data_IF_779861542113
#
_entry.id   IF_779861542113
#
_cell.length_a   1.000
_cell.length_b   1.000
_cell.length_c   1.000
_cell.angle_alpha   90.00
_cell.angle_beta   90.00
_cell.angle_gamma   90.00
#
_symmetry.space_group_name_H-M   'P 1'
#
loop_
_entity.id
_entity.type
_entity.pdbx_description
1 polymer ?
#
# COMPACT_ATOMS: atom_id res chain seq x y z
N UNK A 1 86.00 27.60 -35.89
CA UNK A 1 85.25 27.14 -34.56
C UNK A 1 85.72 25.74 -34.08
N UNK A 2 86.19 25.64 -32.77
CA UNK A 2 86.70 24.68 -32.21
C UNK A 2 86.50 23.32 -32.19
N UNK A 3 86.49 22.15 -32.92
CA UNK A 3 85.44 21.10 -32.74
C UNK A 3 85.45 20.74 -31.37
N UNK A 4 86.26 21.24 -30.15
CA UNK A 4 86.02 20.56 -29.08
C UNK A 4 84.85 21.09 -28.06
N UNK A 5 84.46 22.32 -28.51
CA UNK A 5 83.51 23.20 -27.88
C UNK A 5 82.19 22.85 -28.79
N UNK A 6 82.30 21.85 -29.98
CA UNK A 6 80.97 21.60 -30.70
C UNK A 6 80.82 20.12 -29.79
N UNK A 7 81.54 19.59 -29.48
CA UNK A 7 81.35 17.89 -28.87
C UNK A 7 81.13 17.83 -27.36
N UNK A 8 81.61 19.47 -26.43
CA UNK A 8 81.02 19.62 -25.54
C UNK A 8 79.83 20.18 -25.17
N UNK A 9 79.15 21.32 -26.73
CA UNK A 9 77.85 21.71 -26.18
C UNK A 9 77.04 20.49 -26.43
N UNK A 10 76.78 19.04 -27.36
CA UNK A 10 76.35 18.34 -28.00
C UNK A 10 76.24 17.15 -26.56
N UNK A 11 77.47 16.79 -25.95
CA UNK A 11 77.00 16.47 -24.69
C UNK A 11 76.11 16.86 -23.94
N UNK A 12 76.23 17.95 -23.50
CA UNK A 12 75.21 18.56 -22.77
C UNK A 12 74.07 19.12 -22.82
N UNK A 13 73.65 18.77 -24.62
CA UNK A 13 72.29 19.02 -25.15
C UNK A 13 71.63 17.13 -25.16
N UNK A 14 72.52 16.59 -24.80
CA UNK A 14 72.42 15.08 -24.40
C UNK A 14 72.01 14.52 -22.95
N UNK A 15 72.46 15.51 -22.08
CA UNK A 15 72.38 15.25 -20.79
C UNK A 15 71.22 16.23 -20.31
N UNK A 16 70.72 16.99 -20.79
CA UNK A 16 69.78 17.94 -20.37
C UNK A 16 68.29 17.14 -21.08
N UNK A 17 67.93 16.13 -22.00
CA UNK A 17 67.34 15.63 -22.30
C UNK A 17 67.11 14.20 -21.83
N UNK A 18 67.80 13.98 -21.07
CA UNK A 18 68.30 12.46 -20.09
C UNK A 18 67.07 12.73 -19.21
N UNK A 19 67.13 13.72 -18.51
CA UNK A 19 66.02 14.12 -16.99
C UNK A 19 64.86 14.58 -17.62
N UNK A 20 64.14 14.59 -18.50
CA UNK A 20 62.88 14.65 -18.41
C UNK A 20 62.15 13.48 -18.29
N UNK A 21 62.12 12.45 -17.15
CA UNK A 21 61.43 11.70 -16.94
C UNK A 21 60.07 12.00 -17.14
N UNK A 22 59.48 12.12 -17.91
CA UNK A 22 57.65 12.17 -17.82
C UNK A 22 57.60 11.85 -16.43
N UNK A 23 56.98 12.82 -16.02
CA UNK A 23 55.95 12.11 -14.49
C UNK A 23 54.82 11.44 -14.97
N UNK A 24 54.31 10.37 -14.31
CA UNK A 24 53.26 9.63 -15.13
C UNK A 24 52.36 10.65 -14.52
N UNK A 25 51.52 10.95 -15.57
CA UNK A 25 50.17 11.40 -15.29
C UNK A 25 49.49 10.97 -14.29
N UNK A 26 49.38 11.27 -12.87
CA UNK A 26 48.43 10.59 -12.45
C UNK A 26 46.60 10.62 -13.07
N UNK A 27 46.70 9.52 -13.19
CA UNK A 27 45.55 9.48 -13.90
C UNK A 27 44.28 9.60 -12.87
N UNK A 28 43.81 11.24 -12.35
CA UNK A 28 43.17 10.80 -11.68
C UNK A 28 41.87 9.85 -11.85
N UNK A 29 41.78 9.27 -11.00
CA UNK A 29 41.21 8.22 -11.00
C UNK A 29 39.41 8.78 -11.30
N UNK A 30 38.88 8.46 -12.62
CA UNK A 30 37.60 9.30 -12.81
C UNK A 30 36.73 8.89 -11.65
N UNK A 31 36.03 9.68 -11.06
CA UNK A 31 35.33 9.19 -10.20
C UNK A 31 34.50 8.70 -10.42
N UNK A 32 34.03 7.38 -9.28
CA UNK A 32 33.25 6.43 -10.04
C UNK A 32 31.98 7.42 -9.32
N UNK A 33 31.00 7.01 -10.44
CA UNK A 33 29.47 7.50 -10.50
C UNK A 33 28.57 7.12 -9.32
N UNK A 34 28.83 8.48 -8.58
CA UNK A 34 28.59 8.37 -7.50
C UNK A 34 26.77 7.56 -7.84
N UNK A 35 26.63 6.38 -7.29
CA UNK A 35 24.75 5.82 -7.26
C UNK A 35 24.76 6.49 -5.99
N UNK A 36 23.73 7.86 -6.78
CA UNK A 36 22.77 8.67 -5.84
C UNK A 36 21.70 7.80 -5.38
N UNK A 37 20.80 7.01 -5.93
CA UNK A 37 20.29 5.52 -5.80
C UNK A 37 20.67 4.10 -5.74
N UNK A 38 20.74 3.97 -4.26
CA UNK A 38 21.06 1.65 -4.32
C UNK A 38 19.91 1.16 -4.44
N UNK A 39 19.89 0.36 -5.00
CA UNK A 39 18.40 -0.78 -5.53
C UNK A 39 18.58 -1.20 -4.13
N UNK A 40 17.34 -1.96 -3.39
CA UNK A 40 17.01 -2.32 -2.00
C UNK A 40 16.24 -3.62 -2.79
N UNK A 41 16.82 -4.42 -2.82
CA UNK A 41 16.43 -6.36 -3.28
C UNK A 41 15.45 -6.77 -2.02
N UNK A 42 15.78 -6.38 -0.80
CA UNK A 42 15.18 -7.41 0.20
C UNK A 42 13.38 -7.28 0.23
N UNK A 43 13.12 -6.43 -0.38
CA UNK A 43 12.06 -6.21 0.03
C UNK A 43 11.06 -6.01 -1.22
N UNK A 44 11.53 -6.48 -2.39
CA UNK A 44 10.77 -6.78 -3.34
C UNK A 44 11.21 -5.14 -4.36
N UNK A 45 10.67 -5.66 -5.67
CA UNK A 45 10.74 -4.45 -6.54
C UNK A 45 10.49 -3.24 -6.05
N UNK A 46 11.33 -2.90 -6.56
CA UNK A 46 10.65 -0.54 -6.72
C UNK A 46 11.47 -0.18 -5.24
N UNK A 47 11.54 -1.02 -4.69
CA UNK A 47 12.24 -0.21 -3.25
C UNK A 47 13.81 0.18 -3.32
N UNK A 48 14.22 0.91 -2.97
CA UNK A 48 15.85 2.10 -2.82
C UNK A 48 16.13 1.87 -1.47
N UNK A 49 17.32 2.19 -1.66
CA UNK A 49 17.86 3.06 -0.34
C UNK A 49 18.00 4.25 -0.11
N UNK A 50 17.37 4.71 1.35
CA UNK A 50 17.81 6.14 1.63
C UNK A 50 18.87 6.38 1.84
N UNK A 51 19.73 7.31 1.29
CA UNK A 51 21.13 7.67 1.30
C UNK A 51 21.52 7.98 3.04
N UNK A 52 22.38 6.82 3.52
CA UNK A 52 23.25 7.15 4.17
C UNK A 52 22.22 6.50 5.25
N UNK A 53 21.57 5.65 4.99
CA UNK A 53 20.61 4.75 5.94
C UNK A 53 20.58 3.33 5.20
N UNK A 54 19.92 2.24 6.14
CA UNK A 54 19.79 1.04 5.98
C UNK A 54 18.44 0.66 5.16
N UNK A 55 17.76 2.10 5.88
CA UNK A 55 16.16 1.64 5.30
C UNK A 55 16.15 1.75 3.94
N UNK A 56 15.11 1.21 3.37
CA UNK A 56 14.20 1.10 1.86
C UNK A 56 13.27 1.54 1.72
N UNK A 57 12.80 2.91 1.01
CA UNK A 57 11.92 3.63 0.51
C UNK A 57 11.32 2.68 -0.95
N UNK A 58 10.08 3.00 -1.38
CA UNK A 58 9.08 2.61 -1.59
C UNK A 58 8.00 3.68 -2.70
N UNK A 59 8.33 4.63 -3.37
CA UNK A 59 6.94 5.05 -3.84
C UNK A 59 6.01 4.50 -4.84
N UNK A 60 4.60 4.36 -4.55
CA UNK A 60 3.63 4.01 -5.49
C UNK A 60 2.64 4.26 -5.46
N UNK A 61 1.60 4.24 -5.88
CA UNK A 61 0.21 4.96 -5.89
C UNK A 61 -0.67 4.56 -7.37
N UNK A 62 -1.72 5.09 -7.84
CA UNK A 62 -2.70 5.02 -8.71
C UNK A 62 -3.31 6.56 -9.03
N UNK A 63 -3.80 6.74 -10.06
CA UNK A 63 -4.82 7.25 -10.88
C UNK A 63 -5.52 6.56 -11.19
N UNK A 64 -7.09 7.56 -10.58
CA UNK A 64 -8.22 6.27 -11.39
C UNK A 64 -9.33 7.58 -11.61
N UNK A 65 -9.72 7.35 -12.52
CA UNK A 65 -10.86 7.84 -13.45
C UNK A 65 -12.24 6.72 -13.00
N UNK A 66 -13.00 7.80 -12.55
CA UNK A 66 -14.40 6.91 -12.08
C UNK A 66 -15.37 7.65 -12.67
N UNK A 67 -16.60 6.63 -13.32
CA UNK A 67 -17.80 7.64 -14.04
C UNK A 67 -19.07 6.40 -13.27
N UNK A 68 -19.72 7.44 -12.16
CA UNK A 68 -20.87 6.51 -11.42
C UNK A 68 -22.23 6.98 -12.25
N UNK A 69 -23.24 5.66 -12.27
CA UNK A 69 -24.33 5.83 -12.93
C UNK A 69 -24.83 5.25 -11.92
N UNK A 70 -26.42 6.83 -11.31
CA UNK A 70 -27.33 6.14 -10.72
C UNK A 70 -28.50 6.43 -10.95
N UNK A 71 -30.04 6.27 -11.33
CA UNK A 71 -31.20 6.63 -11.80
C UNK A 71 -31.32 7.84 -10.80
N UNK A 72 -31.45 8.96 -11.06
CA UNK A 72 -32.92 10.26 -10.75
C UNK A 72 -32.07 10.54 -8.73
N UNK A 73 -30.51 9.79 -8.89
CA UNK A 73 -30.66 10.17 -7.47
C UNK A 73 -29.56 10.84 -7.04
N UNK A 74 -28.75 11.47 -7.86
CA UNK A 74 -27.03 11.85 -8.01
C UNK A 74 -26.20 11.09 -7.23
N UNK A 75 -25.19 10.63 -8.04
CA UNK A 75 -23.90 9.91 -7.84
C UNK A 75 -23.16 10.74 -6.76
N UNK A 76 -22.77 10.41 -5.72
CA UNK A 76 -22.25 10.72 -4.73
C UNK A 76 -21.08 9.96 -4.48
N UNK A 77 -19.92 10.11 -5.36
CA UNK A 77 -18.86 9.72 -5.20
C UNK A 77 -17.96 10.36 -4.97
N UNK A 78 -18.42 11.66 -4.35
CA UNK A 78 -17.41 13.14 -3.93
C UNK A 78 -18.27 14.56 -4.38
N UNK A 79 -19.51 14.23 -5.02
CA UNK A 79 -20.04 15.24 -5.42
C UNK A 79 -21.38 16.02 -4.65
N UNK A 80 -21.22 17.43 -4.78
CA UNK A 80 -22.32 17.75 -3.83
C UNK A 80 -23.60 18.49 -4.59
N UNK A 81 -23.51 17.59 -6.17
CA UNK A 81 -24.73 17.98 -6.71
C UNK A 81 -26.09 17.13 -6.62
N UNK A 82 -26.51 17.97 -5.91
CA UNK A 82 -28.30 17.34 -4.88
C UNK A 82 -29.06 16.64 -6.13
N UNK A 83 -28.97 15.58 -6.38
CA UNK A 83 -30.59 15.33 -6.20
C UNK A 83 -30.99 14.89 -7.91
N UNK A 84 -30.14 14.97 -8.85
CA UNK A 84 -31.08 15.10 -10.14
C UNK A 84 -30.12 14.74 -11.10
N UNK A 85 -28.88 14.29 -11.10
CA UNK A 85 -28.15 13.86 -12.16
C UNK A 85 -27.99 12.51 -12.04
N UNK A 86 -27.88 11.83 -13.28
CA UNK A 86 -27.80 10.20 -12.90
C UNK A 86 -26.36 10.17 -13.49
N UNK A 87 -25.55 10.74 -13.79
CA UNK A 87 -24.50 10.39 -13.67
C UNK A 87 -23.01 11.51 -12.89
N UNK A 88 -22.24 10.71 -12.40
CA UNK A 88 -20.89 11.39 -12.01
C UNK A 88 -19.60 11.26 -12.45
N UNK A 89 -18.80 11.96 -12.33
CA UNK A 89 -16.90 11.72 -12.65
C UNK A 89 -16.14 12.07 -12.10
N UNK A 90 -15.10 11.54 -11.48
CA UNK A 90 -14.37 12.08 -10.88
C UNK A 90 -12.94 11.67 -10.85
N UNK A 91 -11.56 11.91 -10.57
CA UNK A 91 -10.45 11.20 -10.70
C UNK A 91 -10.10 11.25 -9.33
N UNK A 92 -9.38 9.98 -8.56
CA UNK A 92 -8.86 9.64 -7.70
C UNK A 92 -7.06 9.98 -8.13
N UNK A 93 -6.73 10.71 -7.10
CA UNK A 93 -5.10 10.04 -6.78
C UNK A 93 -4.88 9.70 -5.62
N UNK A 94 -3.77 8.95 -5.66
CA UNK A 94 -3.29 8.41 -4.15
C UNK A 94 -1.66 8.00 -4.45
N UNK A 95 -1.15 8.19 -3.26
CA UNK A 95 0.30 8.53 -3.69
C UNK A 95 0.45 7.74 -1.92
N UNK A 96 1.38 7.03 -1.93
CA UNK A 96 2.35 6.24 -1.03
C UNK A 96 3.30 5.92 -0.89
N UNK A 97 4.22 6.14 0.43
CA UNK A 97 5.42 5.87 0.66
C UNK A 97 5.40 4.80 2.09
N UNK A 98 6.74 3.65 1.31
CA UNK A 98 6.26 2.54 2.16
C UNK A 98 7.88 2.49 2.71
N UNK A 99 8.20 2.72 3.91
CA UNK A 99 9.69 2.43 4.29
C UNK A 99 9.73 0.67 5.27
N UNK A 100 11.06 0.31 4.88
CA UNK A 100 11.41 -0.96 5.49
C UNK A 100 12.83 -1.19 5.63
N UNK A 101 12.92 -1.47 7.13
CA UNK A 101 14.33 -1.53 7.85
C UNK A 101 14.27 -3.03 8.35
N UNK A 102 15.23 -3.89 8.13
CA UNK A 102 15.44 -5.13 8.63
C UNK A 102 15.61 -5.00 10.66
N UNK A 103 15.22 -5.69 11.23
CA UNK A 103 15.61 -5.62 12.37
C UNK A 103 15.69 -7.39 13.41
N UNK A 104 15.80 -7.44 14.14
CA UNK A 104 16.36 -8.72 14.66
C UNK A 104 14.68 -9.23 15.08
N UNK A 105 13.40 -8.36 15.12
CA UNK A 105 12.25 -9.03 14.74
C UNK A 105 11.47 -9.46 14.02
N UNK A 106 11.87 -8.80 12.72
CA UNK A 106 11.52 -9.13 11.41
C UNK A 106 11.75 -7.53 10.59
N UNK A 107 11.06 -7.22 9.79
CA UNK A 107 10.90 -5.86 8.95
C UNK A 107 10.41 -5.22 9.74
N UNK A 108 10.30 -4.01 10.22
CA UNK A 108 10.62 -2.68 10.62
C UNK A 108 9.72 -1.67 9.49
N UNK A 109 8.22 -2.13 9.43
CA UNK A 109 7.82 -1.11 7.81
C UNK A 109 6.65 0.23 8.68
N UNK A 110 6.84 0.99 7.83
CA UNK A 110 6.37 2.42 8.07
C UNK A 110 5.81 2.58 6.55
N UNK A 111 4.47 2.77 6.92
CA UNK A 111 3.50 3.39 5.70
C UNK A 111 2.79 4.31 6.19
N UNK A 112 2.71 5.17 4.81
CA UNK A 112 1.58 6.36 4.71
C UNK A 112 1.05 6.63 3.36
N UNK A 113 -0.27 6.74 3.47
CA UNK A 113 -0.86 6.83 2.37
C UNK A 113 -1.95 8.09 1.94
N UNK A 114 -1.25 8.89 0.87
CA UNK A 114 -2.31 10.32 0.68
C UNK A 114 -3.19 10.12 -0.19
N UNK A 115 -4.56 10.22 0.00
CA UNK A 115 -5.44 10.30 -1.11
C UNK A 115 -6.19 11.51 -1.24
N UNK A 116 -6.71 11.82 -2.50
CA UNK A 116 -7.84 13.21 -2.70
C UNK A 116 -8.66 12.92 -4.02
N UNK A 117 -9.27 13.71 -3.81
CA UNK A 117 -10.22 13.33 -5.14
C UNK A 117 -9.94 14.75 -5.93
N UNK A 118 -10.42 14.89 -7.41
CA UNK A 118 -10.26 15.55 -8.13
C UNK A 118 -11.75 15.60 -8.80
N UNK A 119 -12.99 16.71 -8.73
CA UNK A 119 -13.94 16.84 -8.87
C UNK A 119 -14.36 18.20 -9.37
N UNK A 120 -15.38 18.30 -10.81
CA UNK A 120 -15.78 19.36 -10.80
C UNK A 120 -16.18 20.41 -10.28
N UNK A 121 -16.87 19.90 -9.07
CA UNK A 121 -18.10 20.97 -8.42
C UNK A 121 -17.43 21.52 -7.13
N UNK A 122 -16.13 21.65 -6.96
CA UNK A 122 -15.54 22.05 -5.71
C UNK A 122 -14.09 22.20 -5.76
N UNK A 123 -13.23 23.31 -5.70
CA UNK A 123 -12.10 23.31 -5.70
C UNK A 123 -11.90 23.40 -4.13
N UNK A 124 -12.85 23.65 -3.01
CA UNK A 124 -12.52 23.69 -2.21
C UNK A 124 -13.02 21.85 -1.18
N UNK A 125 -13.74 21.32 -1.54
CA UNK A 125 -13.46 20.12 -1.04
C UNK A 125 -13.18 18.91 -1.05
N UNK A 126 -11.78 19.25 -2.59
CA UNK A 126 -11.09 18.20 -2.63
C UNK A 126 -9.96 17.75 -2.01
N UNK A 127 -10.24 17.95 -0.86
CA UNK A 127 -8.55 17.58 0.16
C UNK A 127 -7.75 16.51 -0.01
N UNK A 128 -6.48 16.62 0.37
CA UNK A 128 -5.59 15.57 0.05
C UNK A 128 -5.90 15.66 1.41
N UNK A 129 -5.80 14.11 2.28
CA UNK A 129 -5.86 13.63 3.20
C UNK A 129 -5.02 12.77 3.34
N UNK A 130 -4.80 12.21 4.67
CA UNK A 130 -3.90 10.76 4.92
C UNK A 130 -5.15 9.76 5.31
N UNK A 131 -5.08 8.63 4.09
CA UNK A 131 -5.91 7.49 3.73
C UNK A 131 -5.57 6.56 4.96
N UNK A 132 -4.39 5.99 4.97
CA UNK A 132 -3.66 4.92 6.02
C UNK A 132 -2.28 5.79 6.28
N UNK A 133 -2.06 5.60 7.88
CA UNK A 133 -0.60 5.75 8.62
C UNK A 133 -0.50 4.36 9.50
N UNK A 134 0.37 3.74 8.85
CA UNK A 134 0.72 2.73 10.12
C UNK A 134 2.14 2.00 10.21
N UNK A 135 2.90 1.32 11.16
CA UNK A 135 3.60 0.90 11.52
C UNK A 135 3.29 -0.50 11.78
N UNK A 136 4.31 -1.49 11.26
CA UNK A 136 4.29 -2.78 11.35
C UNK A 136 5.74 -3.76 11.73
N UNK A 137 5.52 -4.16 12.92
CA UNK A 137 6.50 -5.27 13.05
C UNK A 137 6.29 -6.66 13.78
N UNK A 138 6.96 -8.16 13.23
CA UNK A 138 6.60 -9.06 13.46
C UNK A 138 5.46 -9.26 13.57
N UNK A 139 4.93 -9.12 13.09
CA UNK A 139 2.78 -9.29 13.21
C UNK A 139 2.05 -8.41 13.46
N UNK A 140 2.48 -7.30 14.75
CA UNK A 140 1.92 -6.01 15.22
C UNK A 140 1.95 -4.76 14.37
N UNK A 141 0.82 -4.65 14.17
CA UNK A 141 0.59 -3.61 13.26
C UNK A 141 -0.51 -2.88 14.29
N UNK A 142 -0.33 -1.11 14.21
CA UNK A 142 -0.39 -0.62 14.79
C UNK A 142 -0.82 1.18 14.14
N UNK A 143 -1.74 1.75 13.86
CA UNK A 143 -2.19 2.74 12.88
C UNK A 143 -3.57 3.14 12.43
N UNK A 144 -3.58 4.01 11.49
CA UNK A 144 -5.00 3.53 10.14
C UNK A 144 -4.80 2.88 9.44
N UNK A 145 -4.99 1.86 9.48
CA UNK A 145 -4.88 0.81 8.27
C UNK A 145 -6.56 0.11 7.98
N UNK A 146 -6.27 -0.53 6.71
CA UNK A 146 -7.45 -1.04 6.49
C UNK A 146 -7.40 -2.88 7.21
N UNK A 147 -8.96 -2.90 7.52
CA UNK A 147 -9.15 -4.40 8.44
C UNK A 147 -9.22 -5.14 7.51
N UNK A 148 -9.47 -6.78 7.82
CA UNK A 148 -10.03 -7.35 7.34
C UNK A 148 -11.07 -7.50 6.41
N UNK A 149 -12.02 -6.94 6.51
CA UNK A 149 -13.39 -6.05 5.82
C UNK A 149 -13.42 -5.75 5.12
N UNK A 150 -12.08 -4.85 5.15
CA UNK A 150 -11.99 -4.45 3.31
C UNK A 150 -11.66 -6.10 2.05
N UNK A 151 -11.19 -7.47 2.31
CA UNK A 151 -11.13 -8.16 1.80
C UNK A 151 -12.42 -8.22 1.34
N UNK A 152 -12.32 -8.58 -0.08
CA UNK A 152 -13.62 -8.91 -1.21
C UNK A 152 -13.19 -9.74 -1.84
N UNK A 153 -14.39 -10.49 -2.52
CA UNK A 153 -14.17 -10.98 -3.64
C UNK A 153 -13.82 -9.90 -4.82
N UNK A 154 -13.24 -10.26 -6.31
CA UNK A 154 -12.71 -9.58 -7.42
C UNK A 154 -13.51 -8.70 -7.73
N UNK A 155 -14.83 -8.85 -8.25
CA UNK A 155 -16.12 -8.21 -9.04
C UNK A 155 -16.53 -7.67 -7.30
N UNK A 156 -16.76 -7.86 -6.58
CA UNK A 156 -17.32 -7.68 -5.41
C UNK A 156 -17.94 -5.56 -5.33
N UNK A 157 -18.43 -5.02 -5.21
CA UNK A 157 -19.10 -3.96 -5.05
C UNK A 157 -19.37 -3.00 -3.84
N UNK A 158 -18.34 -3.61 -3.12
CA UNK A 158 -18.23 -3.11 -0.78
C UNK A 158 -19.76 -3.89 -0.66
N UNK A 159 -20.43 -4.51 -1.03
CA UNK A 159 -21.92 -5.07 -0.71
C UNK A 159 -21.73 -5.68 0.79
N UNK A 160 -20.38 -6.69 1.23
CA UNK A 160 -20.31 -7.48 2.27
C UNK A 160 -19.69 -7.10 3.44
N UNK A 161 -19.52 -5.46 3.27
CA UNK A 161 -18.79 -4.76 4.65
C UNK A 161 -19.72 -3.17 4.06
N UNK A 162 -19.17 -2.78 5.40
CA UNK A 162 -19.59 -1.22 5.74
C UNK A 162 -18.57 -0.21 5.81
N UNK A 163 -17.79 -0.64 6.52
CA UNK A 163 -16.84 0.00 6.99
C UNK A 163 -15.37 -1.14 7.43
N UNK A 164 -14.02 -0.53 6.84
CA UNK A 164 -13.09 -1.18 7.03
C UNK A 164 -11.88 -0.42 7.48
N UNK A 165 -11.65 1.00 7.48
CA UNK A 165 -10.99 1.50 7.67
C UNK A 165 -10.70 2.53 8.93
N UNK A 166 -10.38 1.44 9.92
CA UNK A 166 -9.89 2.13 11.71
C UNK A 166 -8.35 2.09 11.84
N UNK A 167 -8.40 3.50 12.72
CA UNK A 167 -7.40 3.01 13.48
C UNK A 167 -7.14 1.80 14.70
N UNK A 168 -6.39 1.33 14.83
CA UNK A 168 -6.37 -0.18 15.11
C UNK A 168 -5.14 -0.60 15.83
N UNK A 169 -4.80 -1.56 16.95
CA UNK A 169 -4.05 -2.51 17.67
C UNK A 169 -4.62 -4.13 16.57
N UNK A 170 -3.57 -4.14 15.61
CA UNK A 170 -4.09 -5.68 15.33
C UNK A 170 -2.34 -6.25 15.02
N UNK A 171 -2.74 -7.69 15.61
CA UNK A 171 -1.96 -8.70 15.75
C UNK A 171 -2.17 -9.93 14.60
N UNK A 172 -1.27 -10.78 13.84
CA UNK A 172 -1.56 -11.66 12.98
C UNK A 172 -0.25 -12.40 13.04
N UNK A 173 -0.83 -13.92 13.35
CA UNK A 173 0.46 -14.69 13.25
C UNK A 173 0.35 -15.33 11.58
N UNK A 174 1.13 -15.48 11.14
CA UNK A 174 1.11 -15.80 9.85
C UNK A 174 2.30 -16.73 9.44
N UNK A 175 2.09 -18.48 9.72
CA UNK A 175 2.71 -19.26 9.30
C UNK A 175 2.63 -19.68 7.61
N UNK A 176 2.35 -19.24 6.43
CA UNK A 176 2.05 -19.45 5.10
C UNK A 176 1.09 -19.79 4.70
N UNK A 177 0.61 -21.00 5.07
CA UNK A 177 -0.46 -22.15 5.24
C UNK A 177 -1.65 -21.30 5.69
N UNK A 178 -1.92 -21.05 6.63
CA UNK A 178 -2.85 -20.31 7.40
C UNK A 178 -2.43 -18.89 8.16
N UNK A 179 -3.14 -18.38 8.39
CA UNK A 179 -3.03 -17.42 9.03
C UNK A 179 -4.34 -17.09 9.97
N UNK A 180 -3.84 -16.27 11.34
CA UNK A 180 -5.20 -15.83 12.12
C UNK A 180 -4.44 -14.89 12.95
N UNK A 181 -5.59 -14.12 13.52
CA UNK A 181 -4.85 -11.93 13.97
C UNK A 181 -6.52 -12.00 14.79
N UNK A 182 -6.14 -11.24 15.89
CA UNK A 182 -7.20 -10.51 16.37
C UNK A 182 -6.84 -8.74 16.21
N UNK A 183 -7.21 -7.84 16.54
CA UNK A 183 -7.85 -6.33 16.59
C UNK A 183 -8.37 -5.96 17.12
N UNK A 184 -8.28 -4.48 17.67
CA UNK A 184 -9.22 -4.00 18.81
C UNK A 184 -8.75 -2.32 17.54
N UNK A 185 -10.06 -1.90 17.27
CA UNK A 185 -10.64 -0.63 16.69
C UNK A 185 -11.08 0.17 17.08
N UNK A 186 -10.51 1.63 16.97
CA UNK A 186 -11.36 2.67 17.47
C UNK A 186 -12.68 2.85 16.36
N UNK A 187 -13.84 2.65 16.76
CA UNK A 187 -15.29 3.22 16.37
C UNK A 187 -15.75 4.47 16.13
N UNK A 188 -15.25 5.45 17.40
CA UNK A 188 -16.06 6.93 17.65
C UNK A 188 -15.38 7.37 16.28
N UNK A 189 -17.23 7.77 16.03
CA UNK A 189 -17.40 8.41 15.15
C UNK A 189 -17.23 7.59 13.72
N UNK A 190 -17.47 6.37 13.34
CA UNK A 190 -17.77 5.51 12.44
C UNK A 190 -19.10 5.80 12.16
N UNK A 191 -19.44 5.87 10.99
CA UNK A 191 -20.93 6.08 10.07
C UNK A 191 -21.26 4.71 10.41
N UNK A 192 -22.35 4.40 10.80
CA UNK A 192 -23.29 2.96 10.80
C UNK A 192 -24.45 3.49 10.10
N UNK A 193 -25.05 3.50 8.88
CA UNK A 193 -26.53 3.47 8.36
C UNK A 193 -26.63 5.60 8.71
N UNK A 194 -27.55 5.99 9.27
CA UNK A 194 -27.96 7.50 9.36
C UNK A 194 -27.34 7.92 10.70
N UNK A 195 -26.45 7.19 12.00
CA UNK A 195 -26.20 7.57 12.78
C UNK A 195 -24.55 7.38 12.71
N UNK A 196 -23.71 8.05 14.04
CA UNK A 196 -22.76 7.60 14.06
C UNK A 196 -22.37 7.00 15.61
N UNK A 197 -20.79 6.17 15.48
CA UNK A 197 -20.96 5.53 16.80
C UNK A 197 -20.44 6.61 17.77
N UNK A 198 -20.82 6.27 18.68
CA UNK A 198 -20.26 7.29 19.97
C UNK A 198 -19.07 7.45 20.61
N UNK A 199 -18.44 8.49 21.40
CA UNK A 199 -17.77 8.84 21.72
C UNK A 199 -16.86 7.11 22.49
N UNK A 200 -15.66 6.75 22.80
CA UNK A 200 -14.93 5.93 23.56
C UNK A 200 -15.26 4.46 22.92
N UNK A 201 -16.38 4.39 21.66
CA UNK A 201 -16.80 3.27 21.39
C UNK A 201 -15.29 2.13 20.74
N UNK A 202 -15.15 0.98 21.33
CA UNK A 202 -14.27 0.35 20.45
C UNK A 202 -15.18 -1.12 19.93
N UNK A 203 -14.39 -1.67 18.61
CA UNK A 203 -14.60 -2.89 18.25
C UNK A 203 -13.64 -3.76 18.39
N UNK A 204 -13.74 -4.91 18.33
CA UNK A 204 -12.61 -6.25 18.65
C UNK A 204 -13.51 -7.15 17.12
N UNK A 205 -12.08 -7.11 16.58
CA UNK A 205 -11.90 -7.83 14.34
C UNK A 205 -11.43 -8.93 15.21
N UNK A 206 -11.67 -10.06 14.67
CA UNK A 206 -11.14 -11.40 14.65
C UNK A 206 -10.73 -12.14 12.83
N UNK A 207 -9.71 -12.45 12.91
CA UNK A 207 -9.59 -12.62 11.83
C UNK A 207 -9.08 -14.54 11.33
N UNK A 208 -8.97 -15.02 10.52
CA UNK A 208 -8.41 -16.50 10.51
C UNK A 208 -8.41 -17.26 8.82
N UNK A 209 -7.31 -17.54 8.12
CA UNK A 209 -7.60 -17.63 6.60
C UNK A 209 -6.48 -19.28 6.61
N UNK A 210 -6.73 -19.93 5.69
CA UNK A 210 -6.08 -20.83 5.55
C UNK A 210 -6.32 -21.02 3.60
N UNK A 211 -4.63 -21.59 3.01
CA UNK A 211 -4.84 -22.13 1.71
C UNK A 211 -4.42 -23.55 1.50
N UNK A 212 -5.47 -24.25 0.45
CA UNK A 212 -5.15 -25.63 0.78
C UNK A 212 -4.58 -25.76 -0.97
N UNK A 213 -3.69 -25.86 -1.81
CA UNK A 213 -3.98 -26.19 -2.93
C UNK A 213 -4.33 -25.17 -3.63
N UNK A 214 -5.34 -25.28 -4.48
CA UNK A 214 -6.00 -24.02 -5.38
C UNK A 214 -7.30 -23.42 -4.84
N UNK A 215 -7.72 -23.91 -3.26
CA UNK A 215 -8.75 -23.16 -2.39
C UNK A 215 -7.97 -22.58 -1.17
N UNK A 216 -8.39 -21.10 -1.04
CA UNK A 216 -8.96 -20.32 0.11
C UNK A 216 -10.04 -20.18 0.29
N UNK A 217 -9.72 -20.31 2.09
CA UNK A 217 -10.71 -19.54 2.97
C UNK A 217 -10.20 -18.30 4.07
N UNK A 218 -11.31 -17.60 4.23
CA UNK A 218 -11.15 -17.01 5.17
C UNK A 218 -12.48 -16.90 6.15
N UNK A 219 -12.27 -16.50 7.04
CA UNK A 219 -13.27 -16.17 8.20
C UNK A 219 -13.24 -15.36 8.94
N UNK A 220 -13.73 -14.25 8.85
CA UNK A 220 -13.63 -12.66 9.75
C UNK A 220 -14.56 -12.35 10.47
N UNK A 221 -14.25 -12.04 12.00
CA UNK A 221 -15.81 -11.77 12.90
C UNK A 221 -14.97 -9.89 13.07
N UNK A 222 -15.84 -9.34 13.68
CA UNK A 222 -16.36 -8.12 14.30
C UNK A 222 -17.50 -8.16 15.05
N UNK A 223 -16.83 -7.20 16.35
CA UNK A 223 -18.34 -7.29 17.22
C UNK A 223 -17.82 -5.80 17.78
N UNK A 224 -19.05 -4.69 17.85
CA UNK A 224 -18.99 -3.66 18.57
C UNK A 224 -19.37 -3.51 19.65
N UNK A 225 -18.98 -3.01 20.64
CA UNK A 225 -19.11 -3.18 21.82
C UNK A 225 -20.10 -2.74 22.29
N UNK A 226 -20.42 -1.38 21.76
CA UNK A 226 -21.26 -0.06 22.72
C UNK A 226 -23.03 -0.36 21.84
N UNK A 227 -22.97 -1.27 20.59
CA UNK A 227 -24.25 -1.91 20.40
C UNK A 227 -24.24 -3.23 20.68
N UNK A 228 -23.49 -4.43 21.26
CA UNK A 228 -23.34 -5.47 21.79
C UNK A 228 -24.08 -6.15 20.23
N UNK A 229 -23.67 -5.88 19.15
CA UNK A 229 -23.59 -6.36 17.29
C UNK A 229 -22.83 -6.56 17.55
N UNK A 230 -22.75 -7.70 16.45
CA UNK A 230 -21.38 -8.39 15.85
C UNK A 230 -21.50 -8.71 14.18
N UNK A 231 -20.52 -9.24 13.75
CA UNK A 231 -20.88 -9.75 12.04
C UNK A 231 -19.45 -11.02 11.81
N UNK A 232 -20.13 -12.20 11.10
CA UNK A 232 -19.18 -12.87 10.80
C UNK A 232 -19.19 -12.83 9.10
N UNK A 233 -18.07 -13.35 8.39
CA UNK A 233 -17.98 -12.83 7.01
C UNK A 233 -17.38 -14.20 6.58
N UNK A 234 -17.46 -15.02 5.75
CA UNK A 234 -16.57 -16.18 5.30
C UNK A 234 -16.09 -15.80 3.87
N UNK A 235 -15.28 -16.24 3.30
CA UNK A 235 -14.87 -16.02 2.08
C UNK A 235 -14.09 -17.30 1.56
N UNK A 236 -14.43 -18.04 0.52
CA UNK A 236 -13.63 -18.61 -0.11
C UNK A 236 -13.45 -18.82 -1.68
N UNK A 237 -12.39 -18.74 -1.92
CA UNK A 237 -11.94 -18.95 -3.35
C UNK A 237 -11.25 -20.46 -4.12
N UNK A 238 -11.63 -21.03 -5.27
CA UNK A 238 -11.52 -22.18 -5.62
C UNK A 238 -10.87 -21.94 -7.08
N UNK A 239 -9.22 -22.38 -7.42
CA UNK A 239 -9.23 -22.44 -8.80
C UNK A 239 -10.40 -23.70 -9.84
N UNK A 240 -10.89 -22.83 -10.67
CA UNK A 240 -12.23 -23.83 -11.16
C UNK A 240 -11.97 -23.70 -12.87
N UNK A 241 -11.43 -24.70 -13.49
CA UNK A 241 -11.01 -24.61 -14.89
C UNK A 241 -10.10 -23.75 -15.32
N UNK A 242 -10.70 -22.53 -16.35
CA UNK A 242 -9.21 -21.33 -16.39
C UNK A 242 -9.63 -20.35 -15.64
N UNK A 243 -10.46 -20.38 -14.73
CA UNK A 243 -10.65 -19.08 -13.91
C UNK A 243 -10.82 -19.36 -12.46
N UNK A 244 -11.28 -18.64 -11.75
CA UNK A 244 -11.26 -18.90 -10.58
C UNK A 244 -13.11 -18.22 -9.85
N UNK A 245 -13.11 -19.14 -8.97
CA UNK A 245 -15.03 -19.11 -8.51
C UNK A 245 -14.55 -18.92 -6.98
N UNK A 246 -15.27 -17.92 -6.85
CA UNK A 246 -15.23 -16.93 -5.26
C UNK A 246 -16.95 -17.34 -4.77
N UNK A 247 -16.85 -17.29 -3.74
CA UNK A 247 -17.87 -17.17 -2.58
C UNK A 247 -17.90 -16.66 -1.55
N UNK A 248 -18.72 -15.47 -1.39
CA UNK A 248 -18.74 -14.92 0.00
C UNK A 248 -19.97 -14.84 0.79
N UNK A 249 -19.81 -15.06 1.97
CA UNK A 249 -21.65 -14.69 2.95
C UNK A 249 -21.01 -13.69 4.32
N UNK A 250 -22.01 -13.23 4.49
CA UNK A 250 -22.12 -12.31 5.89
C UNK A 250 -23.39 -12.92 6.30
N UNK A 251 -22.89 -12.52 7.70
CA UNK A 251 -24.20 -11.91 8.81
C UNK A 251 -23.75 -11.44 9.82
N UNK A 252 -25.20 -10.47 9.85
CA UNK A 252 -25.27 -9.90 11.53
C UNK A 252 -25.99 -10.12 12.56
N UNK A 253 -25.66 -9.88 13.86
CA UNK A 253 -27.05 -10.14 14.26
C UNK A 253 -27.70 -8.84 14.76
N UNK A 254 -27.21 -7.58 14.22
CA UNK A 254 -27.99 -6.29 14.28
C UNK A 254 -26.55 -5.31 13.41
N UNK A 255 -26.97 -3.99 13.19
CA UNK A 255 -26.35 -3.09 12.56
C UNK A 255 -25.10 -2.82 13.31
N UNK A 256 -23.87 -3.17 12.81
CA UNK A 256 -22.66 -2.51 13.62
C UNK A 256 -21.58 -1.71 12.81
N UNK A 257 -20.41 -1.23 12.94
CA UNK A 257 -19.37 -0.92 12.42
C UNK A 257 -18.78 -1.67 10.86
N UNK A 258 -19.07 -2.70 11.33
CA UNK A 258 -18.36 -3.42 9.97
C UNK A 258 -19.78 -4.36 9.53
N UNK A 259 -20.79 -4.30 9.77
CA UNK A 259 -21.68 -4.55 8.89
C UNK A 259 -22.95 -4.22 8.94
N UNK A 260 -23.27 -3.01 8.34
CA UNK A 260 -25.08 -2.40 8.45
C UNK A 260 -25.95 -2.38 7.40
N UNK A 261 -25.86 -3.59 6.28
CA UNK A 261 -26.88 -3.56 4.93
C UNK A 261 -28.02 -4.10 5.14
N UNK A 262 -27.71 -5.71 5.92
CA UNK A 262 -28.99 -6.33 6.39
C UNK A 262 -28.43 -7.63 7.26
N UNK A 263 -29.52 -8.18 7.55
CA UNK A 263 -28.88 -9.58 8.19
C UNK A 263 -28.06 -10.75 8.09
N UNK A 264 -28.16 -10.64 6.57
CA UNK A 264 -27.38 -11.77 6.07
C UNK A 264 -26.88 -10.78 4.67
N UNK A 265 -26.31 -11.34 3.51
CA UNK A 265 -25.81 -11.09 2.32
C UNK A 265 -24.77 -12.29 2.05
N UNK A 266 -25.19 -12.70 0.61
CA UNK A 266 -24.31 -13.49 -0.37
C UNK A 266 -23.68 -13.27 -1.79
N UNK A 267 -22.47 -13.50 -1.57
CA UNK A 267 -21.90 -13.02 -3.33
C UNK A 267 -21.34 -14.50 -3.46
N UNK A 268 -21.66 -14.52 -4.95
CA UNK A 268 -20.59 -15.17 -6.22
C UNK A 268 -19.89 -14.60 -7.13
N UNK A 269 -18.97 -15.19 -7.82
CA UNK A 269 -18.62 -14.62 -8.63
C UNK A 269 -17.52 -15.69 -9.23
N UNK A 270 -17.21 -15.53 -10.84
CA UNK A 270 -16.38 -16.48 -11.48
C UNK A 270 -15.20 -15.46 -12.57
N UNK A 271 -14.01 -15.38 -11.99
CA UNK A 271 -13.06 -14.46 -12.47
C UNK A 271 -12.70 -15.46 -13.50
N UNK A 272 -12.34 -14.77 -15.01
CA UNK A 272 -11.43 -15.36 -15.94
C UNK A 272 -10.88 -14.14 -16.14
N UNK A 273 -9.41 -14.77 -16.72
CA UNK A 273 -8.14 -13.56 -17.54
C UNK A 273 -8.50 -13.72 -18.74
N UNK A 274 -8.74 -12.99 -19.42
CA UNK A 274 -9.44 -13.14 -20.71
C UNK A 274 -8.10 -12.44 -21.77
N UNK A 275 -7.29 -12.58 -21.22
CA UNK A 275 -5.77 -11.80 -22.22
C UNK A 275 -4.52 -11.72 -21.14
N UNK A 276 -3.11 -12.27 -21.56
CA UNK A 276 -2.57 -12.28 -20.77
C UNK A 276 -1.89 -10.91 -20.30
#
# INVERSE_FOLDING_TARGET
>A
MNIKSLLIGSAAALAAVSGAQAADAIVAAEPEPLEYVRVCDAFGTGFFYIPGTETCLKFQGYVRFQVDFKNGNGTSAGTNNGGTSDWDAFTRAQFEIDTRTDTELGALRGFIGFRGNADNGSSSSSSVFVDQAFIELGGLKVGKFYSWWDDSLSGETDELASNALFNSIRYTYDAGSFWAGASVDELEGISVGSYNERDNNIGVALGAGAKFDSVTLQLIGGYNTDRENGSVRLIATAGVGPGTLGLSGVWASGANAYYNVSEWAVAAEYAIKATD
#
